data_IF_660173896681
#
_entry.id   IF_660173896681
#
_cell.length_a   1.000
_cell.length_b   1.000
_cell.length_c   1.000
_cell.angle_alpha   90.00
_cell.angle_beta   90.00
_cell.angle_gamma   90.00
#
_symmetry.space_group_name_H-M   'P 1'
#
loop_
_entity.id
_entity.type
_entity.pdbx_description
1 polymer ?
#
# COMPACT_ATOMS: atom_id res chain seq x y z
N UNK A 1 -25.51 32.29 -17.64
CA UNK A 1 -25.56 31.86 -16.13
C UNK A 1 -25.78 30.45 -15.89
N UNK A 2 -26.78 30.26 -16.79
CA UNK A 2 -27.12 28.27 -16.80
C UNK A 2 -25.96 27.71 -16.91
N UNK A 3 -25.14 28.22 -18.03
CA UNK A 3 -23.92 27.34 -18.61
C UNK A 3 -22.79 26.85 -17.87
N UNK A 4 -22.93 27.85 -16.83
CA UNK A 4 -21.32 27.68 -15.89
C UNK A 4 -21.56 26.78 -14.83
N UNK A 5 -23.23 27.23 -14.17
CA UNK A 5 -23.32 25.95 -13.12
C UNK A 5 -23.61 24.53 -13.52
N UNK A 6 -23.78 24.64 -14.69
CA UNK A 6 -23.96 23.06 -15.09
C UNK A 6 -22.54 22.12 -15.53
N UNK A 7 -21.63 23.09 -15.37
CA UNK A 7 -19.89 23.22 -15.00
C UNK A 7 -19.87 22.88 -14.19
N UNK A 8 -19.93 23.66 -13.30
CA UNK A 8 -20.00 23.05 -11.91
C UNK A 8 -20.64 21.80 -11.72
N UNK A 9 -21.52 21.45 -11.59
CA UNK A 9 -22.12 20.34 -11.04
C UNK A 9 -21.64 18.89 -11.90
N UNK A 10 -21.38 19.23 -13.18
CA UNK A 10 -20.14 18.38 -13.63
C UNK A 10 -19.69 17.76 -12.93
N UNK A 11 -18.20 18.88 -12.15
CA UNK A 11 -17.01 18.53 -11.31
C UNK A 11 -17.00 18.09 -10.38
N UNK A 12 -18.22 18.34 -9.54
CA UNK A 12 -18.92 18.05 -8.43
C UNK A 12 -18.96 16.68 -7.63
N UNK A 13 -18.96 15.71 -9.20
CA UNK A 13 -18.90 14.20 -9.05
C UNK A 13 -16.87 13.51 -9.12
N UNK A 14 -16.40 14.24 -9.99
CA UNK A 14 -14.85 14.05 -10.08
C UNK A 14 -14.43 14.50 -9.06
N UNK A 15 -14.01 14.12 -7.86
CA UNK A 15 -13.02 14.22 -6.68
C UNK A 15 -12.71 13.00 -6.60
N UNK A 16 -11.82 12.35 -7.03
CA UNK A 16 -10.74 11.81 -6.62
C UNK A 16 -10.19 11.93 -5.57
N UNK A 17 -10.22 11.36 -4.37
CA UNK A 17 -9.38 11.43 -3.16
C UNK A 17 -8.39 10.79 -3.41
N UNK A 18 -6.95 11.49 -4.37
CA UNK A 18 -5.72 10.67 -4.23
C UNK A 18 -5.55 10.07 -2.70
N UNK A 19 -5.57 9.64 -1.85
CA UNK A 19 -5.45 8.94 -0.75
C UNK A 19 -4.24 8.34 -0.84
N UNK A 20 -3.41 7.92 0.27
CA UNK A 20 -2.29 6.91 0.46
C UNK A 20 -2.67 5.47 0.32
N UNK A 21 -2.18 4.52 0.22
CA UNK A 21 -2.54 3.13 -0.24
C UNK A 21 -3.21 2.14 1.44
N UNK A 22 -3.93 1.95 1.65
CA UNK A 22 -4.53 1.16 3.37
C UNK A 22 -3.45 0.33 3.74
N UNK A 23 -3.28 0.38 4.27
CA UNK A 23 -1.87 -1.06 4.61
C UNK A 23 -2.93 -2.04 4.93
N UNK A 24 -2.13 -2.94 4.62
CA UNK A 24 -2.77 -4.64 4.13
C UNK A 24 -1.31 -5.33 5.82
N UNK A 25 -2.11 -6.41 6.07
CA UNK A 25 -1.02 -7.31 7.10
C UNK A 25 -0.32 -8.05 6.41
N UNK A 26 1.13 -8.23 6.53
CA UNK A 26 1.94 -8.68 6.09
C UNK A 26 1.46 -9.87 6.33
N UNK A 27 1.65 -10.62 5.03
CA UNK A 27 1.53 -12.02 4.83
C UNK A 27 2.77 -13.12 5.09
N UNK A 28 2.56 -13.96 5.71
CA UNK A 28 3.88 -15.16 6.16
C UNK A 28 3.70 -16.35 5.03
N UNK A 29 4.42 -16.94 4.68
CA UNK A 29 4.21 -18.62 4.21
C UNK A 29 3.86 -19.48 5.79
N UNK A 30 3.26 -19.78 5.86
CA UNK A 30 3.15 -21.33 6.71
C UNK A 30 4.41 -22.18 6.46
N UNK A 31 5.36 -22.63 7.66
CA UNK A 31 6.35 -23.59 7.54
C UNK A 31 6.18 -24.16 7.99
N UNK A 32 6.79 -25.69 7.77
CA UNK A 32 6.43 -27.00 8.18
C UNK A 32 7.67 -28.25 7.75
N UNK A 33 9.50 -27.44 7.72
CA UNK A 33 10.07 -28.10 7.09
C UNK A 33 10.26 -29.38 7.51
N UNK A 34 10.67 -30.66 6.80
CA UNK A 34 11.28 -31.72 7.45
C UNK A 34 12.42 -32.23 7.75
N UNK A 35 12.92 -31.53 6.61
CA UNK A 35 14.60 -31.67 6.64
C UNK A 35 15.21 -30.30 6.77
N UNK A 36 16.97 -30.12 7.22
CA UNK A 36 17.52 -28.97 6.91
C UNK A 36 17.46 -28.18 5.78
N UNK A 37 17.04 -28.90 4.18
CA UNK A 37 16.48 -28.50 3.24
C UNK A 37 15.25 -27.69 3.41
N UNK A 38 14.47 -28.43 3.41
CA UNK A 38 13.10 -27.35 3.97
C UNK A 38 13.25 -26.72 4.69
N UNK A 39 13.86 -26.74 5.60
CA UNK A 39 14.19 -25.51 6.64
C UNK A 39 14.97 -24.32 5.83
N UNK A 40 15.71 -24.72 5.18
CA UNK A 40 16.63 -23.32 4.28
C UNK A 40 15.91 -22.85 3.69
N UNK A 41 14.55 -23.53 2.47
CA UNK A 41 13.87 -23.06 1.62
C UNK A 41 12.48 -22.58 2.42
N UNK A 42 12.44 -22.76 3.49
CA UNK A 42 11.42 -22.16 4.43
C UNK A 42 12.09 -19.88 4.95
N UNK A 43 13.00 -20.17 5.15
CA UNK A 43 13.96 -19.52 5.47
C UNK A 43 13.60 -18.32 4.39
N UNK A 44 14.51 -18.59 3.15
CA UNK A 44 14.20 -17.87 1.81
C UNK A 44 13.29 -17.30 1.97
N UNK A 45 11.80 -18.16 1.50
CA UNK A 45 10.57 -17.65 1.54
C UNK A 45 10.36 -17.01 2.45
N UNK A 46 10.51 -16.92 3.70
CA UNK A 46 10.11 -15.99 4.85
C UNK A 46 11.33 -14.83 4.59
N UNK A 47 11.84 -14.43 3.90
CA UNK A 47 13.07 -13.28 3.87
C UNK A 47 12.50 -12.58 2.87
N UNK A 48 11.88 -13.07 1.93
CA UNK A 48 11.37 -12.96 0.26
C UNK A 48 10.11 -12.15 0.98
N UNK A 49 9.01 -12.56 1.69
CA UNK A 49 8.08 -11.69 2.21
C UNK A 49 8.48 -10.70 3.34
N UNK A 50 9.26 -10.93 3.96
CA UNK A 50 9.99 -9.81 4.90
C UNK A 50 10.15 -8.64 4.14
N UNK A 51 10.83 -8.82 2.92
CA UNK A 51 11.11 -7.78 2.27
C UNK A 51 10.05 -7.12 1.55
N UNK A 52 9.20 -7.82 0.88
CA UNK A 52 7.92 -7.42 0.25
C UNK A 52 6.93 -6.22 1.18
N UNK A 53 7.22 -6.77 2.76
CA UNK A 53 6.34 -6.28 3.55
C UNK A 53 7.00 -5.25 3.63
N UNK A 54 8.32 -4.79 4.13
CA UNK A 54 9.13 -3.68 4.43
C UNK A 54 8.13 -2.81 3.18
N UNK A 55 8.75 -3.00 2.07
CA UNK A 55 8.51 -2.02 0.63
C UNK A 55 7.23 -1.71 1.08
N UNK A 56 6.25 -2.14 1.27
CA UNK A 56 4.75 -2.03 1.35
C UNK A 56 4.68 -0.99 2.76
N UNK A 57 5.22 -1.36 3.54
CA UNK A 57 5.22 -0.37 4.68
C UNK A 57 6.12 1.01 4.55
N UNK A 58 7.17 0.97 3.52
CA UNK A 58 8.30 2.31 3.17
C UNK A 58 7.07 3.28 1.90
N UNK A 59 6.35 2.15 1.28
CA UNK A 59 5.13 2.73 0.21
C UNK A 59 3.83 3.99 1.53
N UNK A 60 3.55 3.35 2.09
CA UNK A 60 2.72 4.26 3.12
C UNK A 60 3.02 4.99 3.70
N UNK A 61 4.06 4.53 4.30
CA UNK A 61 4.41 5.70 5.47
C UNK A 61 5.49 6.58 4.19
N UNK A 62 6.05 6.85 3.40
CA UNK A 62 6.46 8.08 2.27
C UNK A 62 4.98 8.42 1.96
N UNK A 63 4.21 7.99 1.50
CA UNK A 63 2.46 8.84 0.98
C UNK A 63 2.13 9.51 1.72
N UNK A 64 2.09 9.01 3.63
CA UNK A 64 1.74 9.75 4.77
C UNK A 64 2.45 11.03 4.91
N UNK A 65 3.70 11.01 5.06
CA UNK A 65 4.73 12.09 4.84
C UNK A 65 3.97 13.03 3.93
N UNK A 66 4.36 12.87 2.62
CA UNK A 66 4.05 13.78 1.63
C UNK A 66 2.55 14.46 1.90
N UNK A 67 1.91 13.42 2.03
CA UNK A 67 0.68 13.77 2.43
C UNK A 67 0.50 14.99 3.70
N UNK A 68 1.36 14.88 4.55
CA UNK A 68 1.45 15.52 5.57
C UNK A 68 2.10 16.92 5.10
N UNK A 69 3.13 17.05 4.36
CA UNK A 69 3.47 18.36 3.80
C UNK A 69 2.55 19.37 2.83
N UNK A 70 1.97 18.22 2.12
CA UNK A 70 0.41 18.94 1.25
C UNK A 70 -0.34 19.67 2.18
N UNK A 71 -0.52 18.92 3.17
CA UNK A 71 -1.44 19.80 3.94
C UNK A 71 -1.06 21.12 5.04
N UNK A 72 0.28 21.19 4.71
CA UNK A 72 0.34 22.61 5.63
C UNK A 72 0.68 23.71 4.38
#
# INVERSE_FOLDING_TARGET
>A
MSTHINTINALKGLITVNGCPRVAQCQFPAAGPQTNGDLNDDIDRLEAALHACAAQVDTVFICQQGAADAKA
#
